data_IF_216123169465
#
_entry.id   IF_216123169465
#
_cell.length_a   1.000
_cell.length_b   1.000
_cell.length_c   1.000
_cell.angle_alpha   90.00
_cell.angle_beta   90.00
_cell.angle_gamma   90.00
#
_symmetry.space_group_name_H-M   'P 1'
#
loop_
_entity.id
_entity.type
_entity.pdbx_description
1 polymer ?
#
# COMPACT_ATOMS: atom_id res chain seq x y z
N UNK A 1 32.02 6.40 4.97
CA UNK A 1 31.36 5.85 3.95
C UNK A 1 31.87 6.73 2.84
N UNK A 2 32.04 5.76 1.67
CA UNK A 2 32.73 5.90 0.13
C UNK A 2 31.27 6.93 -0.56
N UNK A 3 31.98 8.17 -1.41
CA UNK A 3 31.32 8.77 -2.36
C UNK A 3 31.86 9.19 -3.31
N UNK A 4 32.19 8.13 -4.57
CA UNK A 4 32.89 8.46 -5.67
C UNK A 4 32.10 9.27 -6.38
N UNK A 5 32.86 10.44 -7.25
CA UNK A 5 32.25 11.09 -7.90
C UNK A 5 33.31 10.81 -9.58
N UNK A 6 32.48 10.39 -10.52
CA UNK A 6 33.29 9.67 -12.12
C UNK A 6 34.57 8.73 -11.61
N UNK A 7 34.11 7.78 -10.81
CA UNK A 7 35.08 6.81 -10.36
C UNK A 7 35.31 5.71 -11.90
N UNK A 8 36.50 5.57 -12.36
CA UNK A 8 36.62 4.59 -12.60
C UNK A 8 36.49 3.08 -12.79
N UNK A 9 36.09 2.68 -13.57
CA UNK A 9 35.30 1.43 -13.48
C UNK A 9 35.74 -0.17 -12.33
N UNK A 10 36.79 -0.27 -12.36
CA UNK A 10 37.87 -0.97 -11.09
C UNK A 10 37.24 -0.72 -10.15
N UNK A 11 37.17 0.75 -9.59
CA UNK A 11 37.31 1.81 -8.05
C UNK A 11 36.14 1.52 -8.28
N UNK A 12 34.60 1.88 -9.17
CA UNK A 12 33.59 1.41 -8.36
C UNK A 12 33.22 -0.33 -8.36
N UNK A 13 33.71 -0.78 -9.07
CA UNK A 13 33.63 -2.59 -8.68
C UNK A 13 34.18 -2.52 -7.10
N UNK A 14 35.38 -2.24 -6.91
CA UNK A 14 36.01 -3.07 -5.94
C UNK A 14 35.57 -1.76 -4.57
N UNK A 15 34.52 -0.41 -4.46
CA UNK A 15 33.80 -0.27 -3.43
C UNK A 15 32.22 -1.13 -3.66
N UNK A 16 31.61 -1.19 -5.04
CA UNK A 16 30.65 -1.94 -4.82
C UNK A 16 30.17 -3.31 -3.98
N UNK A 17 31.62 -4.21 -4.24
CA UNK A 17 32.00 -5.86 -3.71
C UNK A 17 31.95 -5.18 -2.07
N UNK A 18 32.65 -4.44 -1.40
CA UNK A 18 32.29 -3.91 -0.15
C UNK A 18 31.12 -3.64 0.27
N UNK A 19 30.49 -3.11 -0.55
CA UNK A 19 28.93 -2.29 0.37
C UNK A 19 28.05 -3.27 0.40
N UNK A 20 27.79 -4.23 -1.17
CA UNK A 20 27.31 -5.85 -1.16
C UNK A 20 27.77 -6.69 0.22
N UNK A 21 28.80 -6.75 0.50
CA UNK A 21 29.16 -7.65 1.51
C UNK A 21 28.58 -6.91 2.98
N UNK A 22 28.69 -5.85 3.11
CA UNK A 22 28.61 -5.05 4.35
C UNK A 22 26.83 -4.91 4.13
N UNK A 23 25.96 -5.02 3.20
CA UNK A 23 24.66 -4.83 2.98
C UNK A 23 23.89 -3.38 3.50
N UNK A 24 25.14 -2.23 2.56
CA UNK A 24 24.87 -1.06 2.55
C UNK A 24 23.43 -1.08 1.46
N UNK A 25 23.34 -0.25 1.54
CA UNK A 25 22.40 0.89 0.12
C UNK A 25 23.20 1.58 -0.54
N UNK A 26 23.98 1.51 -1.24
CA UNK A 26 24.61 1.72 -2.95
C UNK A 26 23.22 2.81 -4.14
N UNK A 27 24.24 3.91 -4.31
CA UNK A 27 23.19 4.81 -4.91
C UNK A 27 23.73 4.69 -6.24
N UNK A 28 23.39 4.85 -7.00
CA UNK A 28 24.89 4.67 -8.70
C UNK A 28 24.04 5.82 -9.72
N UNK A 29 24.06 7.24 -10.45
CA UNK A 29 23.92 7.44 -11.60
C UNK A 29 25.17 6.69 -12.27
N UNK A 30 24.71 6.56 -13.75
CA UNK A 30 25.64 5.73 -15.08
C UNK A 30 25.02 5.51 -16.28
N UNK A 31 25.51 6.09 -16.77
CA UNK A 31 25.25 5.50 -18.18
C UNK A 31 25.39 3.77 -18.39
N UNK A 32 24.45 3.13 -19.15
CA UNK A 32 23.71 2.02 -19.11
C UNK A 32 22.92 1.27 -19.84
N UNK A 33 23.53 -0.06 -19.88
CA UNK A 33 22.11 -0.50 -20.37
C UNK A 33 21.64 -1.31 -19.59
N UNK A 34 19.88 -2.15 -19.35
CA UNK A 34 19.14 -3.03 -18.60
C UNK A 34 18.79 -4.06 -19.63
N UNK A 35 18.77 -5.26 -19.20
CA UNK A 35 18.12 -6.29 -19.62
C UNK A 35 17.69 -7.01 -18.15
N UNK A 36 16.41 -7.06 -18.44
CA UNK A 36 15.10 -8.43 -17.23
C UNK A 36 14.99 -9.67 -18.05
N UNK A 37 14.87 -10.85 -17.86
CA UNK A 37 15.01 -12.11 -17.95
C UNK A 37 14.46 -12.93 -17.14
N UNK A 38 12.38 -12.85 -16.62
CA UNK A 38 12.10 -13.44 -15.94
C UNK A 38 10.34 -13.71 -15.96
N UNK A 39 9.69 -13.79 -15.77
CA UNK A 39 8.25 -14.02 -16.05
C UNK A 39 7.95 -13.22 -17.58
N UNK A 40 8.40 -12.35 -17.76
CA UNK A 40 8.72 -11.43 -19.30
C UNK A 40 10.30 -11.20 -19.32
N UNK A 41 10.11 -10.55 -20.33
CA UNK A 41 11.36 -10.29 -21.07
C UNK A 41 11.41 -8.74 -20.87
N UNK A 42 12.22 -7.85 -21.12
CA UNK A 42 12.53 -6.74 -21.19
C UNK A 42 13.98 -6.04 -21.44
N UNK A 43 14.27 -5.42 -22.23
CA UNK A 43 15.63 -4.86 -22.72
C UNK A 43 15.37 -3.23 -23.06
N UNK A 44 16.33 -2.42 -22.54
CA UNK A 44 16.32 -1.03 -22.26
C UNK A 44 17.96 -0.76 -23.02
N UNK A 45 18.01 -0.07 -23.77
CA UNK A 45 19.42 0.52 -24.28
C UNK A 45 20.08 1.74 -23.73
N UNK A 46 20.72 2.06 -24.16
CA UNK A 46 21.78 2.82 -23.66
C UNK A 46 21.23 3.99 -23.18
N UNK A 47 21.54 4.64 -21.72
CA UNK A 47 21.34 6.06 -21.29
C UNK A 47 21.09 5.96 -20.03
N UNK A 48 21.45 7.41 -19.43
CA UNK A 48 21.80 7.29 -18.31
C UNK A 48 20.83 7.23 -17.20
N UNK A 49 20.71 6.71 -16.13
CA UNK A 49 19.73 5.71 -15.36
C UNK A 49 20.07 6.02 -13.49
N UNK A 50 19.34 6.15 -12.69
CA UNK A 50 19.57 5.93 -11.25
C UNK A 50 19.28 5.02 -11.05
N UNK A 51 20.30 4.04 -10.20
CA UNK A 51 20.17 2.40 -9.77
C UNK A 51 20.57 2.60 -8.38
N UNK A 52 19.50 2.02 -7.66
CA UNK A 52 19.64 1.90 -6.32
C UNK A 52 19.36 -0.04 -5.90
N UNK A 53 20.56 -0.12 -5.31
CA UNK A 53 20.87 -1.51 -4.91
C UNK A 53 20.80 -1.36 -2.64
N UNK A 54 19.64 -2.14 -2.73
CA UNK A 54 19.43 -2.30 -1.49
C UNK A 54 20.51 -3.06 -0.28
N UNK A 55 20.31 -3.04 0.99
CA UNK A 55 21.19 -3.85 1.74
C UNK A 55 20.09 -5.32 2.06
N UNK A 56 18.99 -5.55 1.49
CA UNK A 56 18.19 -6.21 1.43
C UNK A 56 18.36 -7.14 0.50
N UNK A 57 18.74 -6.72 -0.47
CA UNK A 57 19.09 -7.23 -2.14
C UNK A 57 18.13 -6.82 -3.30
N UNK A 58 16.86 -5.87 -2.64
CA UNK A 58 15.93 -4.77 -3.63
C UNK A 58 17.32 -4.11 -4.47
N UNK A 59 16.65 -4.23 -5.80
CA UNK A 59 17.10 -3.01 -7.09
C UNK A 59 15.97 -2.59 -7.46
N UNK A 60 16.60 -1.37 -7.58
CA UNK A 60 15.78 -0.31 -8.66
C UNK A 60 16.28 0.41 -9.19
N UNK A 61 15.68 0.47 -10.59
CA UNK A 61 16.11 1.97 -11.94
C UNK A 61 15.52 2.35 -12.35
N UNK A 62 15.67 3.63 -12.03
CA UNK A 62 15.36 4.88 -12.50
C UNK A 62 15.86 5.32 -13.62
N UNK A 63 14.63 6.37 -14.53
CA UNK A 63 14.96 7.47 -15.32
C UNK A 63 14.80 8.47 -14.09
N UNK A 64 15.35 9.62 -15.35
CA UNK A 64 15.28 10.97 -14.73
C UNK A 64 14.01 11.75 -14.42
N UNK A 65 12.64 10.80 -15.29
CA UNK A 65 11.43 11.54 -14.83
C UNK A 65 10.94 10.50 -13.88
N UNK A 66 9.08 10.55 -13.66
CA UNK A 66 8.50 9.54 -13.05
C UNK A 66 8.94 9.09 -11.51
N UNK A 67 7.83 8.67 -11.18
CA UNK A 67 7.89 8.25 -9.45
C UNK A 67 8.32 6.40 -9.60
N UNK A 68 7.85 6.02 -10.99
CA UNK A 68 8.42 4.56 -10.58
C UNK A 68 9.75 3.86 -11.13
N UNK A 69 9.84 2.64 -10.56
CA UNK A 69 11.33 2.42 -11.51
C UNK A 69 10.94 2.02 -12.41
N UNK A 70 11.81 1.97 -13.93
CA UNK A 70 11.17 1.26 -14.94
C UNK A 70 12.04 0.15 -15.05
N UNK A 71 12.83 -0.51 -14.15
CA UNK A 71 13.18 -1.89 -14.28
C UNK A 71 13.48 -1.83 -12.62
N UNK A 72 12.98 -3.26 -11.57
CA UNK A 72 12.92 -3.06 -10.63
C UNK A 72 13.20 -5.28 -10.11
N UNK A 73 13.86 -5.57 -8.88
CA UNK A 73 13.44 -6.90 -8.66
C UNK A 73 12.74 -6.55 -6.93
N UNK A 74 12.74 -7.39 -6.76
CA UNK A 74 12.17 -7.11 -4.97
C UNK A 74 13.46 -7.49 -3.86
N UNK A 75 13.31 -7.57 -2.60
CA UNK A 75 14.54 -8.35 -1.82
C UNK A 75 14.84 -9.78 -1.91
N UNK A 76 15.65 -10.06 -1.39
CA UNK A 76 15.93 -11.36 -1.42
C UNK A 76 16.60 -11.67 -2.80
N UNK A 77 17.20 -10.62 -3.81
CA UNK A 77 18.13 -10.82 -4.47
C UNK A 77 19.76 -11.34 -4.07
N UNK A 78 20.46 -12.15 -4.87
CA UNK A 78 22.06 -12.12 -4.72
C UNK A 78 22.30 -11.59 -5.90
N UNK A 79 23.34 -10.64 -5.62
CA UNK A 79 24.04 -9.51 -6.62
C UNK A 79 25.36 -10.11 -6.64
N UNK A 80 25.94 -10.01 -8.30
CA UNK A 80 26.96 -10.68 -8.98
C UNK A 80 27.54 -9.47 -9.22
N UNK A 81 28.95 -9.23 -9.19
CA UNK A 81 29.49 -7.94 -10.41
C UNK A 81 30.77 -8.58 -10.75
N UNK A 82 31.16 -7.80 -12.12
CA UNK A 82 32.14 -7.98 -12.97
C UNK A 82 32.28 -7.18 -13.74
N UNK A 83 34.27 -6.80 -14.16
CA UNK A 83 34.11 -5.47 -15.88
C UNK A 83 34.29 -7.10 -16.40
N UNK A 84 33.45 -7.10 -17.46
CA UNK A 84 33.72 -7.65 -19.11
C UNK A 84 33.35 -6.68 -20.16
N UNK A 85 34.62 -6.75 -21.21
CA UNK A 85 34.42 -6.05 -22.71
C UNK A 85 34.24 -4.24 -22.10
N UNK A 86 34.89 -4.13 -21.07
CA UNK A 86 34.76 -2.34 -20.67
C UNK A 86 33.93 -2.08 -20.43
N UNK A 87 33.23 -2.77 -19.90
CA UNK A 87 31.80 -2.53 -18.71
C UNK A 87 31.81 -3.37 -17.71
N UNK A 88 31.52 -2.35 -16.36
CA UNK A 88 30.98 -2.27 -15.09
C UNK A 88 29.60 -3.39 -15.02
N UNK A 89 29.43 -4.70 -14.91
CA UNK A 89 28.24 -5.38 -14.97
C UNK A 89 27.68 -5.59 -13.64
N UNK A 90 26.75 -5.61 -13.47
CA UNK A 90 25.64 -5.41 -11.73
C UNK A 90 24.64 -6.67 -12.14
N UNK A 91 24.63 -8.09 -12.27
CA UNK A 91 23.89 -8.71 -12.49
C UNK A 91 23.07 -9.11 -10.89
N UNK A 92 21.70 -8.87 -10.65
CA UNK A 92 20.58 -9.30 -9.60
C UNK A 92 19.74 -10.69 -9.80
N UNK A 93 20.36 -11.76 -9.27
CA UNK A 93 19.36 -12.95 -9.25
C UNK A 93 18.31 -13.14 -8.54
N UNK A 94 17.06 -13.08 -8.75
CA UNK A 94 16.02 -13.18 -7.58
C UNK A 94 16.47 -15.06 -8.06
N UNK A 95 15.96 -16.20 -6.84
CA UNK A 95 15.87 -17.34 -6.94
C UNK A 95 14.87 -17.86 -7.19
N UNK A 96 13.58 -17.31 -6.56
CA UNK A 96 12.21 -17.99 -6.88
C UNK A 96 10.99 -16.93 -6.95
N UNK A 97 10.46 -16.76 -8.01
CA UNK A 97 10.84 -17.26 -8.61
C UNK A 97 12.25 -17.35 -9.65
N UNK A 98 12.50 -18.31 -10.06
CA UNK A 98 14.17 -17.44 -11.29
C UNK A 98 14.09 -16.34 -11.89
N UNK A 99 14.63 -15.14 -11.77
CA UNK A 99 14.34 -13.88 -12.39
C UNK A 99 16.14 -13.72 -12.32
N UNK A 100 15.99 -12.64 -13.56
CA UNK A 100 17.65 -12.30 -12.97
C UNK A 100 17.32 -10.70 -13.59
N UNK A 101 18.23 -9.28 -13.37
CA UNK A 101 18.27 -8.33 -14.11
C UNK A 101 19.60 -8.11 -13.77
N UNK A 102 20.55 -7.91 -15.44
CA UNK A 102 21.58 -6.92 -15.88
C UNK A 102 22.10 -5.93 -15.79
N UNK A 103 22.33 -4.74 -15.64
CA UNK A 103 22.85 -3.51 -15.71
C UNK A 103 24.33 -3.86 -15.96
N UNK A 104 24.68 -3.13 -17.19
CA UNK A 104 25.57 -3.15 -18.14
C UNK A 104 26.11 -1.25 -18.20
N UNK A 105 27.21 -1.00 -17.27
CA UNK A 105 27.96 0.33 -17.20
C UNK A 105 28.93 0.50 -18.02
N UNK A 106 29.00 1.47 -18.69
CA UNK A 106 30.02 2.02 -19.48
C UNK A 106 31.08 3.09 -18.90
N UNK A 107 29.74 3.83 -18.50
CA UNK A 107 30.79 4.71 -17.53
C UNK A 107 29.94 4.93 -15.82
N UNK A 108 30.04 5.21 -15.21
CA UNK A 108 29.97 5.48 -13.65
C UNK A 108 29.71 6.96 -13.66
N UNK A 109 28.91 7.65 -13.22
CA UNK A 109 29.13 9.50 -12.93
C UNK A 109 29.06 9.71 -11.39
N UNK A 110 28.75 8.76 -10.68
CA UNK A 110 28.27 8.70 -9.09
C UNK A 110 28.23 7.10 -8.90
N UNK A 111 28.95 7.29 -7.48
CA UNK A 111 28.61 5.77 -6.60
C UNK A 111 28.44 5.98 -5.73
N UNK A 112 27.86 5.84 -4.65
CA UNK A 112 27.00 6.09 -3.22
C UNK A 112 26.90 5.26 -2.33
N UNK A 113 27.88 4.93 -1.20
CA UNK A 113 27.36 3.81 -0.51
C UNK A 113 27.01 4.19 1.04
N UNK A 114 25.76 3.70 1.82
CA UNK A 114 25.37 4.19 3.03
C UNK A 114 24.70 3.25 3.75
N UNK A 115 25.14 3.19 5.08
CA UNK A 115 24.40 2.70 6.29
C UNK A 115 23.12 3.03 6.87
N UNK A 116 22.04 3.06 6.15
CA UNK A 116 21.01 3.51 7.01
C UNK A 116 20.15 3.03 8.29
N UNK A 117 20.50 3.74 8.99
CA UNK A 117 19.52 3.43 10.54
C UNK A 117 18.53 3.82 10.52
N UNK A 118 17.22 3.13 10.10
CA UNK A 118 15.51 3.42 10.58
C UNK A 118 15.00 2.67 11.19
N UNK A 119 14.83 2.87 12.37
CA UNK A 119 14.31 1.57 13.71
C UNK A 119 12.98 2.48 14.08
N UNK A 120 12.58 3.37 13.12
CA UNK A 120 10.94 4.26 13.16
C UNK A 120 9.96 3.26 13.00
N UNK A 121 8.76 2.59 13.63
CA UNK A 121 7.67 1.89 12.97
C UNK A 121 7.09 2.83 11.26
N UNK A 122 6.97 2.26 10.69
CA UNK A 122 5.84 3.07 9.84
C UNK A 122 4.86 2.25 9.75
N UNK A 123 4.16 3.52 10.35
CA UNK A 123 2.25 2.81 10.40
C UNK A 123 1.49 3.74 8.98
N UNK A 124 1.15 3.14 8.46
CA UNK A 124 0.39 3.34 6.90
C UNK A 124 -1.31 3.55 7.81
N UNK A 125 -1.33 4.50 7.95
CA UNK A 125 -3.27 5.08 8.29
C UNK A 125 -3.93 5.37 6.84
N UNK A 126 -4.65 3.95 6.40
CA UNK A 126 -5.14 3.88 5.54
C UNK A 126 -6.38 4.75 5.85
N UNK A 127 -6.82 6.03 4.84
CA UNK A 127 -7.86 6.44 4.74
C UNK A 127 -9.09 5.71 4.85
N UNK A 128 -9.48 3.76 3.83
CA UNK A 128 -10.07 3.52 4.21
C UNK A 128 -10.61 2.79 5.65
N UNK A 129 -9.34 2.46 6.14
CA UNK A 129 -9.45 2.26 7.79
C UNK A 129 -10.25 3.26 8.86
N UNK A 130 -9.35 4.64 8.45
CA UNK A 130 -10.06 5.58 9.09
C UNK A 130 -12.06 6.16 8.64
N UNK A 131 -12.38 5.62 7.70
CA UNK A 131 -13.28 5.80 7.42
C UNK A 131 -13.90 4.48 7.95
N UNK A 132 -13.67 3.12 8.08
CA UNK A 132 -14.34 2.23 8.78
C UNK A 132 -14.24 2.82 10.12
N UNK A 133 -13.46 2.61 10.71
CA UNK A 133 -13.11 3.10 12.36
C UNK A 133 -14.37 4.17 12.34
N UNK A 134 -14.55 5.23 11.62
CA UNK A 134 -15.65 6.27 12.09
C UNK A 134 -17.46 5.25 11.46
N UNK A 135 -17.35 4.78 10.75
CA UNK A 135 -18.57 3.97 10.53
C UNK A 135 -19.22 2.76 11.96
N UNK A 136 -18.11 2.23 12.81
CA UNK A 136 -17.34 1.39 13.38
C UNK A 136 -18.37 2.30 15.07
N UNK A 137 -17.17 3.73 14.79
CA UNK A 137 -18.01 4.29 16.21
C UNK A 137 -18.99 5.14 15.69
N UNK A 138 -19.67 5.47 14.71
CA UNK A 138 -20.82 6.25 14.53
C UNK A 138 -21.95 5.22 12.95
N UNK A 139 -22.43 4.48 13.68
CA UNK A 139 -23.32 3.68 12.31
C UNK A 139 -24.29 4.22 11.88
N UNK A 140 -24.59 5.14 12.34
CA UNK A 140 -25.57 6.42 11.80
C UNK A 140 -24.89 7.28 10.54
N UNK A 141 -23.56 7.14 10.04
CA UNK A 141 -22.94 7.80 9.31
C UNK A 141 -24.07 7.06 8.09
N UNK A 142 -23.62 6.09 7.94
CA UNK A 142 -24.75 5.18 6.93
C UNK A 142 -25.95 5.13 7.13
N UNK A 143 -26.16 4.66 8.17
CA UNK A 143 -28.09 5.16 8.38
C UNK A 143 -28.33 4.70 10.08
N UNK A 144 -29.38 5.26 9.94
CA UNK A 144 -30.28 5.34 11.54
C UNK A 144 -30.64 3.84 11.69
N UNK A 145 -30.27 3.09 13.16
CA UNK A 145 -30.34 1.76 13.49
C UNK A 145 -29.56 0.68 12.49
N UNK A 146 -28.39 0.84 11.58
CA UNK A 146 -27.84 0.06 11.37
C UNK A 146 -26.86 -0.54 12.28
N UNK A 147 -26.47 -1.84 12.74
CA UNK A 147 -25.91 -2.41 13.72
C UNK A 147 -24.86 -3.07 13.23
N UNK A 148 -23.54 -2.70 13.43
CA UNK A 148 -22.12 -3.55 13.43
C UNK A 148 -22.29 -4.98 14.11
N UNK A 149 -22.55 -5.67 13.28
CA UNK A 149 -21.92 -7.36 13.58
C UNK A 149 -20.67 -7.58 13.68
N UNK A 150 -19.86 -7.42 12.55
CA UNK A 150 -18.13 -7.83 12.34
C UNK A 150 -17.75 -6.95 11.66
N UNK A 151 -16.32 -6.91 11.37
CA UNK A 151 -15.30 -5.81 10.53
C UNK A 151 -14.63 -7.02 9.88
N UNK A 152 -14.11 -6.54 8.85
CA UNK A 152 -12.94 -7.28 8.12
C UNK A 152 -13.36 -8.73 7.84
N UNK A 153 -15.00 -9.23 8.11
CA UNK A 153 -15.59 -10.30 7.80
C UNK A 153 -14.93 -10.91 6.62
N UNK A 154 -14.13 -12.39 7.01
CA UNK A 154 -13.67 -13.50 5.90
C UNK A 154 -14.38 -14.06 5.43
N UNK A 155 -14.32 -13.97 4.05
CA UNK A 155 -15.03 -14.64 2.89
C UNK A 155 -14.12 -15.76 2.14
N UNK A 156 -14.48 -16.09 1.43
CA UNK A 156 -13.45 -16.97 0.50
C UNK A 156 -12.40 -16.43 -0.25
N UNK A 157 -12.61 -15.42 -0.92
CA UNK A 157 -12.04 -14.48 -1.78
C UNK A 157 -10.88 -13.26 -1.26
N UNK A 158 -11.63 -13.24 0.29
CA UNK A 158 -11.13 -11.75 0.99
C UNK A 158 -11.74 -11.61 2.25
N UNK A 159 -11.91 -10.27 2.27
CA UNK A 159 -12.57 -9.75 3.54
C UNK A 159 -13.60 -8.45 3.41
N UNK A 160 -14.97 -8.55 3.31
CA UNK A 160 -15.72 -7.27 3.71
C UNK A 160 -15.75 -6.38 4.73
N UNK A 161 -15.53 -5.20 4.07
CA UNK A 161 -15.33 -4.23 5.13
C UNK A 161 -15.92 -3.88 6.62
N UNK A 162 -17.25 -3.76 6.02
CA UNK A 162 -18.27 -4.12 7.13
C UNK A 162 -19.37 -5.01 7.25
N UNK A 163 -19.59 -6.01 8.02
CA UNK A 163 -20.81 -6.83 8.15
C UNK A 163 -21.70 -6.43 9.34
N UNK A 164 -23.25 -5.89 8.89
CA UNK A 164 -23.63 -5.75 10.08
C UNK A 164 -25.44 -5.94 9.80
N UNK A 165 -26.16 -5.51 10.48
CA UNK A 165 -27.94 -5.80 10.09
C UNK A 165 -28.68 -4.44 10.45
N UNK A 166 -29.83 -3.84 9.84
CA UNK A 166 -30.38 -2.99 9.21
C UNK A 166 -31.77 -3.03 10.59
N UNK A 167 -32.02 -1.95 10.62
CA UNK A 167 -33.19 -1.87 11.67
C UNK A 167 -34.67 -2.74 11.41
N UNK A 168 -34.31 -3.59 10.42
CA UNK A 168 -35.49 -4.27 9.63
C UNK A 168 -35.00 -5.93 10.06
N UNK A 169 -33.75 -5.86 10.75
CA UNK A 169 -32.83 -7.15 10.52
C UNK A 169 -32.28 -7.69 9.10
N UNK A 170 -32.51 -7.03 8.53
CA UNK A 170 -31.97 -7.54 6.89
C UNK A 170 -30.35 -7.06 6.80
N UNK A 171 -29.51 -8.02 6.14
CA UNK A 171 -28.18 -8.23 6.55
C UNK A 171 -27.69 -6.65 5.55
N UNK A 172 -26.90 -6.29 5.67
CA UNK A 172 -25.90 -5.34 5.56
C UNK A 172 -24.60 -5.56 5.30
N UNK A 173 -24.01 -5.26 4.01
CA UNK A 173 -22.73 -5.42 3.73
C UNK A 173 -21.80 -4.35 2.70
N UNK A 174 -21.00 -3.92 3.41
CA UNK A 174 -20.88 -2.88 3.10
C UNK A 174 -18.93 -2.34 2.38
N UNK A 175 -18.81 -2.59 1.39
CA UNK A 175 -17.90 -1.79 0.84
C UNK A 175 -17.43 -0.33 0.89
N UNK A 176 -15.89 -0.06 1.37
CA UNK A 176 -15.53 1.21 1.75
C UNK A 176 -14.26 1.61 0.58
N UNK A 177 -14.35 2.73 0.20
CA UNK A 177 -13.42 3.36 -0.75
C UNK A 177 -13.16 4.74 -0.28
N UNK A 178 -12.22 5.02 -0.32
CA UNK A 178 -11.49 6.85 -0.14
C UNK A 178 -11.86 7.64 -1.03
N UNK A 179 -11.63 7.11 -2.19
CA UNK A 179 -11.75 8.08 -3.67
C UNK A 179 -12.89 7.70 -4.26
N UNK A 180 -13.71 8.30 -5.21
CA UNK A 180 -14.41 7.39 -5.95
C UNK A 180 -14.71 6.19 -6.47
N UNK A 181 -15.27 5.80 -6.05
CA UNK A 181 -15.74 4.12 -6.22
C UNK A 181 -16.11 3.50 -7.51
N UNK A 182 -14.89 2.90 -8.82
CA UNK A 182 -14.96 2.65 -9.39
C UNK A 182 -15.43 0.80 -9.71
N UNK A 183 -15.61 0.63 -10.83
CA UNK A 183 -16.22 -0.60 -11.54
C UNK A 183 -15.62 -1.79 -10.76
N UNK A 184 -14.31 -1.76 -10.15
CA UNK A 184 -13.87 -2.69 -9.49
C UNK A 184 -14.29 -2.76 -8.24
N UNK A 185 -14.97 -1.88 -7.29
CA UNK A 185 -15.66 -2.09 -6.17
C UNK A 185 -16.99 -2.40 -6.18
N UNK A 186 -17.43 -2.41 -7.07
CA UNK A 186 -18.82 -2.37 -7.43
C UNK A 186 -18.38 -4.16 -7.70
N UNK A 187 -17.45 -5.06 -9.23
CA UNK A 187 -17.30 -6.34 -9.08
C UNK A 187 -16.80 -7.27 -7.94
N UNK A 188 -16.00 -6.47 -7.15
CA UNK A 188 -15.56 -7.09 -5.76
C UNK A 188 -16.46 -7.24 -4.74
N UNK A 189 -17.18 -5.97 -4.16
CA UNK A 189 -18.39 -6.45 -3.97
C UNK A 189 -19.29 -7.42 -3.74
N UNK A 190 -19.62 -7.29 -5.09
CA UNK A 190 -20.46 -8.64 -6.17
C UNK A 190 -20.35 -10.19 -5.97
N UNK A 191 -18.84 -10.52 -5.70
CA UNK A 191 -18.32 -11.40 -5.80
C UNK A 191 -18.27 -12.01 -3.94
N UNK A 192 -18.48 -11.12 -3.48
CA UNK A 192 -18.35 -11.27 -1.66
C UNK A 192 -19.82 -11.77 -1.63
N UNK A 193 -20.67 -11.05 -2.33
CA UNK A 193 -22.10 -11.63 -2.45
C UNK A 193 -22.55 -12.86 -2.35
N UNK A 194 -21.78 -13.70 -3.05
CA UNK A 194 -21.48 -14.86 -3.65
C UNK A 194 -21.33 -15.86 -2.26
N UNK A 195 -20.87 -15.25 -1.36
CA UNK A 195 -20.09 -16.54 -0.38
C UNK A 195 -21.00 -15.85 1.18
N UNK A 196 -22.04 -15.19 0.75
CA UNK A 196 -23.17 -14.63 2.35
C UNK A 196 -24.15 -14.96 1.86
N UNK A 197 -25.02 -15.72 3.16
CA UNK A 197 -26.03 -15.40 2.98
C UNK A 197 -27.20 -14.77 4.07
N UNK A 198 -28.14 -14.07 3.95
CA UNK A 198 -28.93 -13.64 5.31
C UNK A 198 -29.91 -14.57 5.88
N UNK A 199 -30.16 -13.79 7.14
CA UNK A 199 -30.90 -14.77 8.16
C UNK A 199 -31.98 -14.92 6.92
N UNK A 200 -33.06 -16.29 7.48
CA UNK A 200 -34.32 -16.55 6.96
C UNK A 200 -35.08 -15.56 7.14
N UNK A 201 -35.76 -15.22 6.17
CA UNK A 201 -36.83 -14.42 5.84
C UNK A 201 -36.42 -12.80 5.15
N UNK A 202 -34.71 -13.02 5.70
CA UNK A 202 -34.27 -11.17 5.40
C UNK A 202 -33.79 -11.05 4.42
N UNK A 203 -33.07 -10.01 3.76
CA UNK A 203 -32.66 -9.60 2.58
C UNK A 203 -31.13 -9.23 2.96
N UNK A 204 -30.64 -9.64 1.69
CA UNK A 204 -29.27 -9.31 1.75
C UNK A 204 -29.22 -7.83 1.16
N UNK A 205 -28.11 -6.86 1.95
CA UNK A 205 -28.40 -5.26 1.10
C UNK A 205 -26.98 -4.79 1.01
N UNK A 206 -26.33 -4.77 -0.22
CA UNK A 206 -24.80 -4.09 -0.64
C UNK A 206 -24.71 -3.06 -0.41
N UNK A 207 -23.97 -2.46 0.32
CA UNK A 207 -23.50 -0.70 0.29
C UNK A 207 -22.29 -0.47 0.03
N UNK A 208 -22.18 0.30 -1.28
CA UNK A 208 -20.90 1.19 -1.52
C UNK A 208 -20.63 2.57 -0.72
N UNK A 209 -19.87 2.48 0.53
CA UNK A 209 -19.27 3.74 1.32
C UNK A 209 -18.12 4.18 0.22
N UNK A 210 -18.50 5.61 -0.10
CA UNK A 210 -17.35 6.25 -0.99
C UNK A 210 -17.80 7.73 -0.91
N UNK A 211 -16.85 8.98 -1.48
CA UNK A 211 -17.06 10.47 -1.94
C UNK A 211 -18.27 10.54 -2.58
N UNK A 212 -17.98 9.59 -3.75
CA UNK A 212 -18.65 9.70 -4.93
C UNK A 212 -18.60 8.15 -5.68
N UNK A 213 -19.66 7.87 -6.84
CA UNK A 213 -19.17 7.19 -7.79
C UNK A 213 -18.46 7.39 -8.92
N UNK A 214 -17.19 6.74 -9.01
CA UNK A 214 -16.59 7.31 -10.83
C UNK A 214 -17.57 7.12 -11.95
N UNK A 215 -16.98 8.44 -12.71
CA UNK A 215 -17.83 8.44 -14.57
C UNK A 215 -18.50 6.76 -14.84
N UNK A 216 -19.71 6.87 -15.10
CA UNK A 216 -20.11 5.51 -15.82
C UNK A 216 -20.16 4.23 -15.03
N UNK A 217 -20.18 4.15 -13.53
CA UNK A 217 -19.94 3.28 -12.40
C UNK A 217 -21.78 3.19 -12.29
N UNK A 218 -22.75 4.26 -12.16
CA UNK A 218 -24.26 4.72 -11.70
C UNK A 218 -25.07 3.04 -12.21
N UNK A 219 -24.96 2.95 -13.68
CA UNK A 219 -25.78 1.89 -14.25
C UNK A 219 -25.57 0.77 -13.44
N UNK A 220 -24.42 0.23 -13.42
CA UNK A 220 -23.77 -0.81 -13.08
C UNK A 220 -23.99 -0.61 -11.18
N UNK A 221 -24.11 0.00 -10.61
CA UNK A 221 -24.85 0.11 -9.08
C UNK A 221 -26.08 -0.28 -9.18
N UNK A 222 -26.91 0.37 -10.22
CA UNK A 222 -28.49 0.13 -10.47
C UNK A 222 -28.74 -1.13 -10.88
N UNK A 223 -27.99 -1.83 -11.66
CA UNK A 223 -28.26 -3.20 -12.47
C UNK A 223 -28.15 -3.97 -11.58
N UNK A 224 -27.05 -4.09 -10.61
CA UNK A 224 -26.38 -4.71 -9.47
C UNK A 224 -27.39 -4.84 -8.29
N UNK A 225 -28.56 -3.21 -8.08
CA UNK A 225 -28.96 -3.50 -6.83
C UNK A 225 -27.82 -2.74 -6.00
N UNK A 226 -27.10 -2.20 -6.10
CA UNK A 226 -26.02 -1.85 -5.12
C UNK A 226 -26.40 -0.19 -4.63
N UNK A 227 -26.76 -0.27 -3.13
CA UNK A 227 -27.24 1.13 -2.66
C UNK A 227 -25.64 2.12 -2.52
N UNK A 228 -25.46 3.41 -2.78
CA UNK A 228 -24.48 4.12 -2.51
C UNK A 228 -24.47 5.00 -1.29
N UNK A 229 -23.92 5.03 -0.39
CA UNK A 229 -23.93 6.16 0.60
C UNK A 229 -22.90 7.30 1.06
N UNK A 230 -23.01 8.27 0.44
CA UNK A 230 -21.59 9.34 0.36
C UNK A 230 -21.03 9.24 1.74
N UNK A 231 -19.55 8.56 2.08
CA UNK A 231 -18.78 9.73 2.92
C UNK A 231 -17.57 10.06 2.66
N UNK A 232 -16.81 11.28 2.88
CA UNK A 232 -15.58 11.66 2.86
C UNK A 232 -14.74 11.39 4.01
N UNK A 233 -13.63 10.90 3.70
CA UNK A 233 -12.62 10.78 4.87
C UNK A 233 -12.73 12.39 5.60
N UNK A 234 -12.99 13.66 5.63
CA UNK A 234 -12.75 14.62 6.18
C UNK A 234 -14.23 14.42 7.25
N UNK A 235 -15.18 13.91 7.11
CA UNK A 235 -16.59 13.26 7.64
C UNK A 235 -16.15 12.86 8.67
N UNK A 236 -15.53 11.62 8.55
CA UNK A 236 -15.08 10.53 8.95
C UNK A 236 -13.97 11.07 10.14
N UNK A 237 -13.08 11.62 9.96
CA UNK A 237 -12.35 12.13 10.75
C UNK A 237 -13.19 12.92 11.96
N UNK A 238 -13.59 13.94 11.17
CA UNK A 238 -14.45 14.60 12.01
C UNK A 238 -15.44 14.16 12.98
N UNK A 239 -16.00 12.90 12.67
CA UNK A 239 -16.61 12.17 13.71
C UNK A 239 -15.90 11.22 14.56
N UNK A 240 -14.51 10.60 14.39
CA UNK A 240 -13.81 10.00 15.27
C UNK A 240 -13.00 11.31 15.62
N UNK A 241 -12.63 12.46 16.22
CA UNK A 241 -12.74 13.25 17.16
C UNK A 241 -13.37 13.93 17.98
N UNK A 242 -15.25 14.06 17.37
CA UNK A 242 -16.42 13.71 18.36
C UNK A 242 -15.89 13.23 19.45
N UNK A 243 -16.26 12.02 18.89
CA UNK A 243 -15.77 10.57 19.73
C UNK A 243 -14.65 10.44 20.64
N UNK A 244 -13.17 10.99 20.16
CA UNK A 244 -12.58 11.11 21.37
C UNK A 244 -12.47 11.65 22.42
N UNK A 245 -12.99 13.20 21.69
CA UNK A 245 -13.61 14.41 22.85
C UNK A 245 -14.56 13.83 23.82
N UNK A 246 -15.66 13.15 23.25
CA UNK A 246 -16.74 12.60 24.28
C UNK A 246 -16.11 11.72 25.43
N UNK A 247 -15.14 10.52 24.84
CA UNK A 247 -14.82 9.73 25.68
C UNK A 247 -13.81 10.15 26.78
N UNK A 248 -12.95 11.49 26.32
CA UNK A 248 -12.12 12.05 27.66
C UNK A 248 -13.00 13.14 28.41
N UNK A 249 -14.54 13.60 27.75
CA UNK A 249 -14.87 14.24 28.67
C UNK A 249 -15.86 13.30 29.82
N UNK A 250 -16.20 12.39 29.15
CA UNK A 250 -16.86 11.25 29.97
C UNK A 250 -16.24 10.51 30.83
N UNK A 251 -14.76 10.32 30.67
CA UNK A 251 -13.75 10.19 31.80
C UNK A 251 -13.61 10.99 33.05
N UNK A 252 -13.83 12.57 32.54
CA UNK A 252 -13.42 13.93 33.35
C UNK A 252 -14.84 13.83 33.74
N UNK A 253 -16.45 13.34 33.42
CA UNK A 253 -17.19 13.45 34.75
C UNK A 253 -17.02 12.12 35.69
N UNK A 254 -16.65 11.29 35.51
CA UNK A 254 -16.68 10.30 36.51
C UNK A 254 -15.90 10.16 37.52
N UNK A 255 -14.73 11.34 36.73
CA UNK A 255 -13.45 11.92 38.04
C UNK A 255 -13.73 12.88 38.63
N UNK A 256 -14.96 13.84 38.20
CA UNK A 256 -15.67 15.08 38.82
C UNK A 256 -16.77 14.50 40.22
N UNK A 257 -17.38 13.57 40.25
CA UNK A 257 -18.29 13.62 41.52
C UNK A 257 -17.56 12.89 42.46
N UNK A 258 -16.70 13.66 43.31
CA UNK A 258 -16.32 13.19 44.75
C UNK A 258 -17.27 14.11 45.49
N UNK A 259 -18.13 13.64 46.96
CA UNK A 259 -19.47 13.82 47.91
C UNK A 259 -18.34 14.67 48.16
N UNK A 260 -19.04 16.06 48.52
CA UNK A 260 -18.52 17.38 49.42
C UNK A 260 -18.57 16.62 50.80
N UNK A 261 -17.48 16.09 51.28
CA UNK A 261 -17.71 15.94 52.95
C UNK A 261 -18.08 17.38 53.49
N UNK A 262 -18.73 17.49 54.26
CA UNK A 262 -19.16 18.05 54.77
C UNK A 262 -18.48 18.14 56.59
N UNK A 263 -18.00 19.64 56.03
CA UNK A 263 -17.45 20.22 57.74
C UNK A 263 -18.59 21.11 58.36
#
# INVERSE_FOLDING_TARGET
MPVLVSPELDQARSELVKAMEARMMVTIVANCTVTYSGRTGSDMGEGERLVVLKGDGCVLVHRGRDYQPVNWQPSGCVFQTRIENGRLIVKAVRPSPLETLVIEMDRVEFLGAFRLKDEAEFVLHSSEEEMQKAILAEPSLIEQGLRVIDFEKKVAPGFVDVYGIDSQGNTVVIEIKKDPAGAAAVKQLVEYLKYLSPAEGKKLRPIIVAPSLAKGVLPTVERMRIEFKPLTLQKSLETLQRHARSDQKALRGWLGERPEEKS
#
